data_IF_622873751134
#
_entry.id   IF_622873751134
#
_cell.length_a   1.000
_cell.length_b   1.000
_cell.length_c   1.000
_cell.angle_alpha   90.00
_cell.angle_beta   90.00
_cell.angle_gamma   90.00
#
_symmetry.space_group_name_H-M   'P 1'
#
loop_
_entity.id
_entity.type
_entity.pdbx_description
1 polymer ?
#
# COMPACT_ATOMS: atom_id res chain seq x y z
N UNK A 1 17.57 -15.04 4.76
CA UNK A 1 16.22 -14.86 5.27
C UNK A 1 16.27 -13.91 6.74
N UNK A 2 15.04 -13.15 6.51
CA UNK A 2 15.09 -12.56 8.20
C UNK A 2 14.91 -13.34 9.37
N UNK A 3 15.06 -13.17 10.48
CA UNK A 3 15.15 -13.73 11.85
C UNK A 3 14.82 -12.97 13.04
N UNK A 4 14.82 -13.74 13.81
CA UNK A 4 14.16 -12.71 15.22
C UNK A 4 12.71 -12.07 14.90
N UNK A 5 12.26 -10.73 15.82
CA UNK A 5 11.72 -10.17 15.46
C UNK A 5 11.12 -9.48 14.10
N UNK A 6 11.69 -10.12 13.00
CA UNK A 6 11.67 -9.68 11.80
C UNK A 6 10.47 -11.07 11.02
N UNK A 7 10.44 -12.58 11.90
CA UNK A 7 10.33 -13.46 11.34
C UNK A 7 10.90 -14.17 10.25
N UNK A 8 10.88 -14.71 9.74
CA UNK A 8 10.82 -15.42 8.40
C UNK A 8 11.32 -14.78 7.31
N UNK A 9 10.15 -14.14 6.64
CA UNK A 9 9.93 -13.31 5.43
C UNK A 9 9.67 -11.54 5.38
N UNK A 10 10.37 -10.90 5.87
CA UNK A 10 9.88 -9.71 5.86
C UNK A 10 10.89 -8.98 4.56
N UNK A 11 9.68 -8.37 3.78
CA UNK A 11 9.78 -7.39 2.83
C UNK A 11 10.01 -6.34 2.77
N UNK A 12 10.29 -5.37 4.03
CA UNK A 12 10.30 -4.13 4.15
C UNK A 12 11.63 -3.42 4.40
N UNK A 13 12.60 -2.70 3.64
CA UNK A 13 13.89 -1.75 4.17
C UNK A 13 13.49 -1.29 5.28
N UNK A 14 12.48 -0.53 5.41
CA UNK A 14 12.71 0.54 6.73
C UNK A 14 12.72 0.24 7.94
N UNK A 15 12.12 -0.78 8.20
CA UNK A 15 11.83 -1.61 9.04
C UNK A 15 13.09 -2.17 10.74
N UNK A 16 14.11 -2.12 9.78
CA UNK A 16 15.66 -2.26 10.42
C UNK A 16 16.05 -3.40 10.35
N UNK A 17 15.48 -4.46 9.65
CA UNK A 17 16.21 -5.29 9.39
C UNK A 17 17.31 -5.46 8.28
N UNK A 18 18.22 -6.68 8.02
CA UNK A 18 19.21 -6.38 7.62
C UNK A 18 18.80 -6.50 6.07
N UNK A 19 19.39 -5.17 5.34
CA UNK A 19 18.95 -5.23 3.62
C UNK A 19 19.38 -6.85 2.90
N UNK A 20 20.00 -7.28 2.95
CA UNK A 20 20.98 -8.98 2.30
C UNK A 20 19.85 -9.73 2.49
N UNK A 21 19.36 -9.81 4.28
CA UNK A 21 18.00 -10.40 4.20
C UNK A 21 16.65 -10.33 3.45
N UNK A 22 16.28 -9.43 3.55
CA UNK A 22 15.15 -8.53 2.77
C UNK A 22 15.36 -8.53 1.32
N UNK A 23 16.52 -8.02 0.67
CA UNK A 23 16.23 -8.76 -0.83
C UNK A 23 16.82 -10.13 -1.24
N UNK A 24 16.84 -10.83 -0.35
CA UNK A 24 16.84 -12.25 -0.76
C UNK A 24 15.09 -13.48 -0.49
N UNK A 25 15.15 -12.23 0.49
CA UNK A 25 13.13 -12.11 0.97
C UNK A 25 12.26 -12.38 -0.62
N UNK A 26 12.81 -10.59 -1.16
CA UNK A 26 12.21 -10.52 -2.55
C UNK A 26 12.49 -10.96 -3.36
N UNK A 27 13.62 -11.64 -3.26
CA UNK A 27 14.14 -12.76 -4.53
C UNK A 27 13.10 -14.11 -4.91
N UNK A 28 13.32 -13.96 -3.28
CA UNK A 28 12.13 -15.55 -3.25
C UNK A 28 10.91 -15.15 -3.55
N UNK A 29 10.23 -14.15 -2.89
CA UNK A 29 8.83 -14.01 -3.30
C UNK A 29 8.47 -14.01 -4.81
N UNK A 30 9.92 -13.32 -5.81
CA UNK A 30 9.76 -12.86 -7.18
C UNK A 30 9.24 -14.58 -7.73
N UNK A 31 10.39 -15.71 -7.40
CA UNK A 31 10.81 -16.60 -7.84
C UNK A 31 9.04 -17.65 -7.49
N UNK A 32 9.08 -17.75 -6.35
CA UNK A 32 7.83 -18.52 -6.11
C UNK A 32 6.74 -18.35 -6.49
N UNK A 33 6.67 -16.72 -6.50
CA UNK A 33 4.98 -16.09 -6.91
C UNK A 33 5.31 -16.24 -8.56
N UNK A 34 6.11 -16.61 -9.18
CA UNK A 34 6.36 -16.29 -10.72
C UNK A 34 6.49 -15.34 -11.37
N UNK A 35 6.66 -13.97 -10.70
CA UNK A 35 6.37 -12.77 -10.99
C UNK A 35 6.92 -12.47 -12.51
N UNK A 36 6.04 -11.88 -13.30
CA UNK A 36 7.18 -11.63 -14.69
C UNK A 36 8.36 -10.47 -14.49
N UNK A 37 8.08 -9.65 -13.25
CA UNK A 37 9.11 -8.83 -13.27
C UNK A 37 9.34 -8.34 -11.94
N UNK A 38 10.41 -7.72 -11.48
CA UNK A 38 10.89 -7.45 -10.20
C UNK A 38 9.31 -6.47 -9.69
N UNK A 39 9.13 -6.53 -8.64
CA UNK A 39 7.80 -5.76 -7.71
C UNK A 39 8.25 -4.08 -8.02
N UNK A 40 7.49 -3.07 -8.22
CA UNK A 40 8.18 -1.89 -7.81
C UNK A 40 7.93 -1.79 -6.63
N UNK A 41 9.16 -1.64 -5.80
CA UNK A 41 8.86 -1.37 -4.12
C UNK A 41 8.89 0.37 -3.82
N UNK A 42 7.67 0.77 -3.36
CA UNK A 42 7.55 2.09 -2.82
C UNK A 42 8.32 2.02 -1.42
N UNK A 43 8.59 3.45 -1.57
CA UNK A 43 9.02 4.08 0.38
C UNK A 43 7.32 4.70 0.43
N UNK A 44 6.85 4.12 1.34
CA UNK A 44 5.55 4.35 1.71
C UNK A 44 5.37 5.39 2.95
N UNK A 45 4.73 6.20 2.62
CA UNK A 45 5.12 7.22 4.05
C UNK A 45 3.44 7.74 4.35
N UNK A 46 2.60 6.79 4.19
CA UNK A 46 0.91 7.00 4.79
C UNK A 46 0.51 8.62 4.07
N UNK A 47 1.00 8.89 2.90
CA UNK A 47 0.46 9.69 1.85
C UNK A 47 -1.01 9.67 0.61
N UNK A 48 -0.90 10.24 -0.46
CA UNK A 48 -1.74 10.07 -1.55
C UNK A 48 -0.60 10.10 -3.01
N UNK A 49 0.57 10.18 -3.34
CA UNK A 49 1.18 9.86 -3.72
C UNK A 49 0.70 8.43 -4.53
N UNK A 50 0.77 8.60 -6.20
CA UNK A 50 0.66 7.54 -6.71
C UNK A 50 1.51 7.42 -7.86
N UNK A 51 2.53 6.28 -7.90
CA UNK A 51 3.86 6.01 -8.70
C UNK A 51 2.95 5.19 -10.11
N UNK A 52 3.16 5.52 -10.77
CA UNK A 52 3.46 5.36 -12.56
C UNK A 52 4.67 4.90 -12.82
N UNK A 53 4.75 3.41 -13.34
CA UNK A 53 5.87 2.93 -14.00
C UNK A 53 6.18 3.86 -15.63
N UNK A 54 7.47 4.17 -15.31
CA UNK A 54 7.75 4.67 -16.86
C UNK A 54 8.15 6.05 -16.88
N UNK A 55 7.22 6.59 -16.10
CA UNK A 55 6.97 8.09 -15.55
C UNK A 55 8.14 9.11 -15.53
N UNK A 56 8.48 10.28 -16.25
CA UNK A 56 9.75 10.50 -16.54
C UNK A 56 10.71 11.08 -15.04
N UNK A 57 9.99 10.53 -13.94
CA UNK A 57 10.21 10.53 -12.59
C UNK A 57 11.79 9.78 -12.47
N UNK A 58 11.80 8.47 -12.89
CA UNK A 58 12.60 7.40 -12.88
C UNK A 58 14.02 7.91 -13.71
N UNK A 59 14.18 9.05 -14.57
CA UNK A 59 15.68 8.60 -15.65
C UNK A 59 16.28 9.86 -15.30
N UNK A 60 16.71 10.00 -13.52
CA UNK A 60 18.08 10.32 -13.45
C UNK A 60 19.30 9.22 -13.85
N UNK A 61 19.99 8.93 -14.54
CA UNK A 61 21.29 8.02 -14.72
C UNK A 61 22.14 7.76 -13.35
N UNK A 62 22.15 6.84 -12.57
CA UNK A 62 22.69 6.76 -11.25
C UNK A 62 22.48 6.87 -10.52
N UNK A 63 21.24 7.68 -10.47
CA UNK A 63 20.51 8.09 -8.65
C UNK A 63 19.21 7.04 -8.78
N UNK A 64 19.40 6.08 -8.14
CA UNK A 64 18.24 5.05 -7.68
C UNK A 64 17.50 5.90 -6.62
N UNK A 65 16.56 7.11 -6.99
CA UNK A 65 15.90 7.25 -5.61
C UNK A 65 14.57 6.44 -5.20
N UNK A 66 14.60 6.47 -3.74
CA UNK A 66 13.35 5.46 -3.31
C UNK A 66 12.36 6.12 -3.83
N UNK A 67 11.08 5.55 -4.32
CA UNK A 67 9.67 5.79 -5.14
C UNK A 67 9.23 6.55 -4.03
N UNK A 68 8.82 7.54 -3.44
CA UNK A 68 7.87 7.75 -2.38
C UNK A 68 6.64 7.77 -2.84
N UNK A 69 5.89 6.84 -2.47
CA UNK A 69 4.46 6.95 -3.25
C UNK A 69 3.67 5.49 -1.87
N UNK A 70 2.27 5.51 -1.83
CA UNK A 70 1.45 5.10 -1.25
C UNK A 70 0.66 4.02 -2.32
N UNK A 71 0.62 4.57 -3.81
CA UNK A 71 -0.29 3.62 -4.02
C UNK A 71 0.56 3.71 -5.76
N UNK A 72 0.63 2.85 -6.69
CA UNK A 72 1.13 2.21 -7.69
C UNK A 72 -0.37 2.04 -8.76
N UNK A 73 0.01 2.39 -9.91
CA UNK A 73 -1.11 2.22 -10.84
C UNK A 73 -0.41 1.85 -12.26
N UNK A 74 -0.95 1.11 -13.04
CA UNK A 74 0.08 1.10 -14.54
C UNK A 74 -1.12 0.38 -15.48
N UNK A 75 -0.80 0.57 -16.76
CA UNK A 75 -1.92 -0.29 -17.83
C UNK A 75 -0.57 -1.40 -17.55
N UNK A 76 -1.19 -3.03 -17.94
CA UNK A 76 -0.24 -4.10 -17.76
C UNK A 76 0.75 -4.54 -19.49
N UNK A 77 1.67 -4.10 -18.74
CA UNK A 77 3.13 -4.90 -19.99
C UNK A 77 3.70 -5.53 -19.06
N UNK A 78 3.27 -6.58 -18.27
CA UNK A 78 4.24 -7.39 -18.05
C UNK A 78 4.68 -6.89 -16.25
N UNK A 79 4.14 -5.32 -15.91
CA UNK A 79 4.37 -4.64 -14.91
C UNK A 79 3.69 -5.33 -13.44
N UNK A 80 4.67 -5.35 -12.54
CA UNK A 80 4.12 -6.22 -11.24
C UNK A 80 4.08 -4.82 -9.95
N UNK A 81 3.04 -4.67 -9.21
CA UNK A 81 2.48 -3.54 -8.62
C UNK A 81 3.09 -4.05 -7.07
N UNK A 82 3.31 -3.51 -6.13
CA UNK A 82 3.35 -4.31 -4.62
C UNK A 82 3.11 -2.76 -3.45
N UNK A 83 1.98 -3.39 -2.71
CA UNK A 83 2.51 -2.57 -1.44
C UNK A 83 2.56 -3.11 -0.25
N UNK A 84 3.14 -3.07 0.72
CA UNK A 84 3.40 -3.61 1.87
C UNK A 84 2.47 -3.09 3.16
N UNK A 85 1.82 -3.93 3.91
CA UNK A 85 1.50 -3.55 4.85
C UNK A 85 1.36 -4.76 6.03
N UNK A 86 1.60 -4.37 7.72
CA UNK A 86 1.06 -4.94 8.58
C UNK A 86 -0.05 -4.99 9.07
N UNK A 87 -0.30 -3.65 9.27
CA UNK A 87 -2.26 -3.39 9.93
C UNK A 87 -3.45 -2.56 8.65
N UNK A 88 -2.51 -1.86 7.90
CA UNK A 88 -2.90 -1.26 6.91
C UNK A 88 -4.06 -1.93 5.98
N UNK A 89 -4.88 -1.31 5.55
CA UNK A 89 -6.11 -1.82 4.20
C UNK A 89 -4.74 -1.91 2.69
N UNK A 90 -4.81 -3.04 2.44
CA UNK A 90 -4.12 -2.99 0.94
C UNK A 90 -5.29 -3.11 0.21
N UNK A 91 -5.59 -2.53 -1.03
CA UNK A 91 -6.49 -1.95 -1.79
C UNK A 91 -5.91 -2.21 -3.30
N UNK A 92 -6.70 -3.20 -3.83
CA UNK A 92 -6.48 -3.65 -5.51
C UNK A 92 -7.33 -3.30 -6.29
N UNK A 93 -6.93 -2.77 -7.92
CA UNK A 93 -7.91 -1.98 -8.67
C UNK A 93 -7.74 -2.62 -9.78
N UNK A 94 -8.54 -2.76 -10.60
CA UNK A 94 -7.95 -2.73 -12.00
C UNK A 94 -9.53 -2.47 -13.05
N UNK A 95 -9.58 -2.02 -13.71
CA UNK A 95 -10.40 -1.93 -15.13
C UNK A 95 -11.17 -3.40 -15.11
N UNK A 96 -12.69 -3.43 -15.53
CA UNK A 96 -13.15 -4.72 -15.52
C UNK A 96 -12.62 -5.59 -16.86
N UNK A 97 -12.24 -4.76 -18.42
CA UNK A 97 -11.64 -5.34 -19.14
C UNK A 97 -9.96 -5.63 -18.99
N UNK A 98 -9.49 -5.63 -17.70
CA UNK A 98 -8.13 -5.86 -16.73
C UNK A 98 -6.78 -4.97 -17.70
N UNK A 99 -6.87 -4.22 -18.23
CA UNK A 99 -6.33 -3.08 -18.82
C UNK A 99 -5.78 -2.25 -18.10
N UNK A 100 -6.05 -1.62 -17.00
CA UNK A 100 -5.47 -0.95 -15.86
C UNK A 100 -5.68 -1.74 -14.82
N UNK A 101 -4.54 -1.11 -14.26
CA UNK A 101 -4.66 -2.04 -12.28
C UNK A 101 -3.79 -1.09 -11.68
N UNK A 102 -4.17 -1.11 -10.21
CA UNK A 102 -3.56 -0.31 -9.25
C UNK A 102 -3.58 -1.48 -7.83
N UNK A 103 -2.82 -0.78 -7.23
CA UNK A 103 -2.70 -1.43 -6.13
C UNK A 103 -2.15 0.28 -4.78
N UNK A 104 -2.93 0.18 -3.72
CA UNK A 104 -2.96 1.06 -2.92
C UNK A 104 -2.49 0.61 -1.52
N UNK A 105 -1.58 1.59 -0.53
CA UNK A 105 -1.89 1.56 0.48
C UNK A 105 -2.68 2.47 1.92
N UNK A 106 -3.65 1.95 1.71
CA UNK A 106 -4.79 2.53 2.92
C UNK A 106 -5.13 2.75 3.96
N UNK A 107 -3.56 3.08 4.50
CA UNK A 107 -3.77 3.55 5.79
C UNK A 107 -4.76 4.57 6.69
N UNK A 108 -4.82 4.81 7.61
CA UNK A 108 -6.03 5.79 8.16
C UNK A 108 -5.20 7.22 7.46
N UNK A 109 -4.28 7.64 7.49
CA UNK A 109 -4.13 9.40 7.27
C UNK A 109 -4.23 9.15 5.50
N UNK A 110 -3.47 8.13 4.54
CA UNK A 110 -4.03 8.19 3.26
C UNK A 110 -5.05 8.09 2.78
N UNK A 111 -6.24 7.35 3.38
CA UNK A 111 -7.49 7.33 3.45
C UNK A 111 -8.13 9.02 3.81
N UNK A 112 -7.91 8.96 5.10
CA UNK A 112 -8.26 10.74 5.10
C UNK A 112 -8.16 11.83 4.07
N UNK A 113 -6.68 11.63 3.57
CA UNK A 113 -6.11 12.78 2.28
C UNK A 113 -6.83 12.09 0.90
N UNK A 114 -7.76 11.26 1.10
CA UNK A 114 -7.92 10.86 -0.13
C UNK A 114 -7.31 10.18 -1.46
N UNK A 115 -6.47 8.94 -1.12
CA UNK A 115 -5.37 8.18 -1.68
C UNK A 115 -6.25 7.38 -2.83
N UNK A 116 -7.50 6.92 -2.14
CA UNK A 116 -8.36 6.48 -3.19
C UNK A 116 -8.76 7.09 -4.50
N UNK A 117 -9.53 8.63 -4.28
CA UNK A 117 -9.53 8.97 -5.20
C UNK A 117 -8.28 9.24 -6.08
N UNK A 118 -6.83 9.90 -5.49
CA UNK A 118 -5.98 9.87 -6.35
C UNK A 118 -6.31 8.65 -7.61
N UNK A 119 -6.03 7.24 -6.60
CA UNK A 119 -5.81 5.91 -7.90
C UNK A 119 -6.79 5.67 -8.45
N UNK A 120 -8.20 5.55 -8.75
CA UNK A 120 -9.45 6.06 -9.23
C UNK A 120 -9.14 7.30 -10.18
N UNK A 121 -8.87 8.64 -10.11
CA UNK A 121 -8.70 9.34 -10.73
C UNK A 121 -7.72 9.14 -12.36
N UNK A 122 -6.43 7.93 -11.86
CA UNK A 122 -5.91 7.76 -13.51
C UNK A 122 -6.60 6.76 -13.42
N UNK A 123 -7.69 5.99 -13.59
CA UNK A 123 -8.37 5.15 -14.20
C UNK A 123 -8.96 5.74 -15.81
N UNK A 124 -8.54 5.22 -17.13
CA UNK A 124 -9.33 5.70 -17.81
C UNK A 124 -11.36 5.11 -17.78
N UNK A 125 -11.47 4.02 -16.89
CA UNK A 125 -12.34 3.07 -17.12
C UNK A 125 -13.17 3.82 -15.75
N UNK A 126 -14.66 3.90 -16.33
CA UNK A 126 -15.25 4.18 -14.56
C UNK A 126 -15.89 3.00 -14.10
N UNK A 127 -15.64 1.49 -14.79
CA UNK A 127 -16.27 -0.14 -14.59
C UNK A 127 -14.67 -0.47 -13.66
N UNK A 128 -15.08 -0.24 -12.52
CA UNK A 128 -13.24 -0.70 -11.77
C UNK A 128 -13.97 -1.67 -10.65
N UNK A 129 -13.08 -3.02 -10.61
CA UNK A 129 -13.58 -4.22 -9.52
C UNK A 129 -12.28 -3.55 -8.23
N UNK A 130 -12.61 -3.58 -7.42
CA UNK A 130 -11.71 -3.04 -6.06
C UNK A 130 -11.50 -4.75 -5.17
N UNK A 131 -10.47 -5.10 -4.73
CA UNK A 131 -10.50 -6.35 -3.78
C UNK A 131 -9.61 -5.16 -2.85
N UNK A 132 -10.35 -5.49 -1.43
CA UNK A 132 -9.66 -5.39 -0.17
C UNK A 132 -9.08 -6.06 0.30
N UNK A 133 -7.86 -6.61 0.49
CA UNK A 133 -7.08 -7.39 1.37
C UNK A 133 -7.08 -7.33 3.27
N UNK A 134 -6.59 -8.31 3.67
CA UNK A 134 -6.65 -8.52 5.23
C UNK A 134 -5.87 -7.12 5.68
N UNK A 135 -6.71 -7.14 7.01
CA UNK A 135 -6.44 -5.26 7.65
C UNK A 135 -6.34 -5.96 8.99
N UNK A 136 -6.08 -4.81 9.88
CA UNK A 136 -6.76 -4.60 11.46
C UNK A 136 -7.85 -4.66 11.23
N UNK A 137 -8.60 -5.15 12.51
CA UNK A 137 -10.18 -5.55 12.07
C UNK A 137 -10.89 -4.32 13.29
N UNK A 138 -11.60 -4.03 13.04
CA UNK A 138 -12.73 -3.27 14.50
C UNK A 138 -12.35 -3.35 15.68
N UNK A 139 -12.54 -4.51 16.02
CA UNK A 139 -12.21 -5.02 17.65
C UNK A 139 -10.47 -4.85 18.14
N UNK A 140 -9.96 -4.60 16.96
CA UNK A 140 -8.69 -4.18 17.84
C UNK A 140 -7.84 -3.37 17.36
N UNK A 141 -8.88 -2.01 16.76
CA UNK A 141 -7.85 -0.87 16.02
C UNK A 141 -8.48 0.66 16.89
N UNK A 142 -8.36 0.86 17.77
CA UNK A 142 -8.57 2.07 19.03
C UNK A 142 -7.90 2.87 18.34
N UNK A 143 -8.94 3.94 18.26
CA UNK A 143 -7.90 5.35 17.75
C UNK A 143 -8.33 6.29 18.58
N UNK A 144 -7.93 7.45 18.86
CA UNK A 144 -7.78 8.79 19.43
C UNK A 144 -8.83 9.94 18.68
N UNK A 145 -9.10 10.88 19.30
CA UNK A 145 -10.26 11.60 18.88
C UNK A 145 -8.95 12.52 17.88
N UNK A 146 -7.80 12.83 17.12
CA UNK A 146 -6.99 12.82 16.45
C UNK A 146 -7.39 11.89 14.74
N UNK A 147 -7.52 10.94 14.88
CA UNK A 147 -8.02 9.97 13.93
C UNK A 147 -9.42 10.21 13.88
N UNK A 148 -10.29 10.24 14.51
CA UNK A 148 -11.55 10.76 14.34
C UNK A 148 -12.23 11.95 13.74
N UNK A 149 -11.44 13.04 14.26
CA UNK A 149 -11.44 14.59 13.56
C UNK A 149 -11.18 14.56 12.04
N UNK A 150 -10.76 13.51 11.47
CA UNK A 150 -10.11 13.18 9.99
C UNK A 150 -11.51 12.56 9.11
N UNK A 151 -12.26 12.25 9.88
CA UNK A 151 -13.41 11.17 8.82
C UNK A 151 -14.91 12.21 9.57
N UNK A 152 -15.17 12.64 8.32
CA UNK A 152 -16.72 13.21 8.42
C UNK A 152 -17.98 12.09 9.03
N UNK A 153 -18.67 12.52 9.75
CA UNK A 153 -19.38 11.84 10.33
C UNK A 153 -19.38 10.59 11.73
N UNK A 154 -20.05 10.13 12.03
CA UNK A 154 -20.22 8.89 12.62
C UNK A 154 -20.27 7.32 12.43
N UNK A 155 -20.55 7.33 11.36
CA UNK A 155 -20.45 5.88 10.80
C UNK A 155 -18.83 5.46 10.71
N UNK A 156 -18.94 3.97 10.70
CA UNK A 156 -17.79 3.28 11.35
C UNK A 156 -16.93 3.66 12.40
N UNK A 157 -17.50 4.31 13.30
CA UNK A 157 -16.82 4.15 14.59
C UNK A 157 -17.57 4.29 16.04
N UNK A 158 -17.25 3.20 16.63
CA UNK A 158 -17.82 2.27 17.84
C UNK A 158 -16.98 2.96 19.17
N UNK A 159 -17.70 2.86 20.05
CA UNK A 159 -17.29 2.98 21.67
C UNK A 159 -16.17 2.30 22.09
N UNK A 160 -15.40 3.31 22.15
CA UNK A 160 -13.60 2.40 22.45
C UNK A 160 -13.89 2.68 24.26
N UNK A 161 -12.27 2.11 24.75
CA UNK A 161 -12.68 2.01 26.55
C UNK A 161 -12.67 3.22 27.05
N UNK A 162 -12.60 4.49 26.71
CA UNK A 162 -13.19 5.60 27.01
C UNK A 162 -14.02 7.01 26.34
N UNK A 163 -14.47 7.59 26.92
CA UNK A 163 -15.06 9.02 26.26
C UNK A 163 -14.06 9.04 25.10
N UNK A 164 -12.72 9.63 24.63
CA UNK A 164 -11.52 10.12 23.85
C UNK A 164 -11.00 9.04 22.62
N UNK A 165 -11.18 8.15 22.85
CA UNK A 165 -11.20 6.36 22.45
C UNK A 165 -12.38 5.99 21.33
N UNK A 166 -12.17 5.58 20.11
CA UNK A 166 -13.13 4.56 19.56
C UNK A 166 -12.36 3.89 18.56
N UNK A 167 -12.84 2.80 18.31
CA UNK A 167 -13.31 1.59 17.57
C UNK A 167 -13.31 1.64 15.78
N UNK A 168 -12.48 1.81 15.42
CA UNK A 168 -12.61 2.05 13.79
C UNK A 168 -12.49 0.70 12.92
#
# INVERSE_FOLDING_TARGET
MSAGVYGAFNLALHVGDQPAHVTRNRQLLQHQASLPATPAWLTQVHGTGVYVPGSQLETVPGLQRPIEADAAFCQPSGQVLAIMVAACLPILICSRDGKEIAAAHAGWRGLALGVIGQVVARFASDDLLAWMGPAIGPCHYEVDAQVRSRFQGSTGFAVGRDAQHWML
#
